data_IF_834528722597
#
_entry.id   IF_834528722597
#
_cell.length_a   1.000
_cell.length_b   1.000
_cell.length_c   1.000
_cell.angle_alpha   90.00
_cell.angle_beta   90.00
_cell.angle_gamma   90.00
#
_symmetry.space_group_name_H-M   'P 1'
#
loop_
_entity.id
_entity.type
_entity.pdbx_description
1 polymer ?
#
# COMPACT_ATOMS: atom_id res chain seq x y z
N UNK A 1 -0.65 -4.83 -5.53
CA UNK A 1 -0.16 -5.76 -5.39
C UNK A 1 1.08 -5.38 -3.85
N UNK A 2 0.73 -6.51 -2.90
CA UNK A 2 2.26 -6.84 -2.21
C UNK A 2 3.27 -7.39 -2.35
N UNK A 3 3.81 -6.83 -2.33
CA UNK A 3 4.98 -7.83 -2.98
C UNK A 3 5.67 -8.90 -2.09
N UNK A 4 6.07 -9.80 -2.71
CA UNK A 4 6.81 -11.21 -2.75
C UNK A 4 7.81 -11.23 -1.70
N UNK A 5 8.68 -9.99 -1.25
CA UNK A 5 9.50 -9.97 -0.37
C UNK A 5 8.58 -9.11 1.21
N UNK A 6 7.54 -8.97 0.86
CA UNK A 6 6.81 -8.71 2.38
C UNK A 6 6.69 -9.39 3.22
N UNK A 7 7.09 -9.53 4.52
CA UNK A 7 6.64 -10.47 5.67
C UNK A 7 5.03 -10.83 5.70
N UNK A 8 4.77 -11.69 5.43
CA UNK A 8 3.17 -12.46 5.49
C UNK A 8 2.62 -11.51 6.82
N UNK A 9 1.46 -10.64 5.94
CA UNK A 9 1.24 -9.26 6.88
C UNK A 9 -0.18 -10.20 8.01
N UNK A 10 0.35 -10.27 9.27
CA UNK A 10 -0.46 -10.15 10.26
C UNK A 10 -2.02 -10.07 10.26
N UNK A 11 -3.07 -10.39 9.44
CA UNK A 11 -4.66 -10.24 9.70
C UNK A 11 -5.03 -10.25 11.31
N UNK A 12 -5.65 -9.41 11.86
CA UNK A 12 -6.03 -9.09 12.93
C UNK A 12 -7.48 -9.95 12.74
N UNK A 13 -7.56 -10.73 13.87
CA UNK A 13 -9.09 -11.04 14.04
C UNK A 13 -10.37 -10.30 13.68
N UNK A 14 -10.27 -9.19 13.75
CA UNK A 14 -11.17 -8.19 13.61
C UNK A 14 -10.49 -7.49 12.61
N UNK A 15 -10.76 -7.38 11.41
CA UNK A 15 -11.10 -6.47 9.94
C UNK A 15 -12.00 -5.58 9.90
N UNK A 16 -11.51 -4.41 9.69
CA UNK A 16 -12.50 -3.22 9.32
C UNK A 16 -12.16 -2.95 7.98
N UNK A 17 -13.34 -3.04 7.32
CA UNK A 17 -13.79 -2.84 5.95
C UNK A 17 -14.64 -2.17 5.24
N UNK A 18 -14.15 -0.35 5.22
CA UNK A 18 -14.55 0.94 4.06
C UNK A 18 -15.30 0.29 3.34
N UNK A 19 -16.55 0.27 3.12
CA UNK A 19 -17.51 0.24 1.65
C UNK A 19 -17.68 1.22 1.50
N UNK A 20 -17.90 1.62 0.20
CA UNK A 20 -18.91 2.72 -0.42
C UNK A 20 -20.40 2.77 0.02
N UNK A 21 -21.01 3.61 0.07
CA UNK A 21 -22.31 3.60 -0.29
C UNK A 21 -22.71 3.19 -1.48
N UNK A 22 -22.37 3.49 -2.53
CA UNK A 22 -22.88 2.94 -4.10
C UNK A 22 -22.79 1.10 -3.67
N UNK A 23 -21.31 0.61 -3.23
CA UNK A 23 -21.67 -0.68 -2.75
C UNK A 23 -21.97 -1.28 -2.10
N UNK A 24 -22.60 -0.54 -0.67
CA UNK A 24 -23.41 -0.84 0.02
C UNK A 24 -24.85 -1.09 0.02
N UNK A 25 -25.40 -0.69 -0.99
CA UNK A 25 -26.65 -0.83 -1.67
C UNK A 25 -27.15 -2.45 -1.92
N UNK A 26 -26.22 -3.08 -2.27
CA UNK A 26 -25.60 -4.01 -2.52
C UNK A 26 -25.79 -5.04 -1.60
N UNK A 27 -25.65 -4.75 -0.23
CA UNK A 27 -25.40 -5.42 0.50
C UNK A 27 -26.68 -5.94 1.56
N UNK A 28 -27.65 -6.40 1.86
CA UNK A 28 -28.88 -6.51 2.62
C UNK A 28 -29.36 -6.15 3.92
N UNK A 29 -27.71 -6.01 4.20
CA UNK A 29 -28.08 -5.73 5.41
C UNK A 29 -27.96 -4.16 5.83
N UNK A 30 -27.13 -3.66 4.76
CA UNK A 30 -26.40 -2.09 4.70
C UNK A 30 -27.48 -1.17 4.01
N UNK A 31 -28.36 -2.17 3.27
CA UNK A 31 -29.15 -1.57 2.00
C UNK A 31 -29.92 -0.21 2.81
N UNK A 32 -30.45 -0.87 4.18
CA UNK A 32 -31.59 0.63 4.86
C UNK A 32 -30.87 1.29 5.25
N UNK A 33 -29.45 1.65 5.72
CA UNK A 33 -28.48 2.69 6.07
C UNK A 33 -27.94 3.23 4.71
N UNK A 34 -27.51 2.51 4.19
CA UNK A 34 -27.14 3.25 2.30
C UNK A 34 -28.07 4.49 2.16
N UNK A 35 -29.45 4.07 2.11
CA UNK A 35 -30.33 4.94 1.69
C UNK A 35 -30.76 5.97 2.23
N UNK A 36 -30.80 6.05 3.15
CA UNK A 36 -31.15 6.84 5.18
C UNK A 36 -29.31 7.89 4.46
N UNK A 37 -28.39 7.46 4.08
CA UNK A 37 -27.24 8.43 4.16
C UNK A 37 -27.01 9.20 2.63
N UNK A 38 -27.45 8.30 1.48
CA UNK A 38 -27.56 9.03 0.45
C UNK A 38 -28.54 10.70 0.39
N UNK A 39 -29.46 10.50 1.16
CA UNK A 39 -29.89 11.75 1.43
C UNK A 39 -29.30 13.17 2.19
N UNK A 40 -28.14 12.83 2.65
CA UNK A 40 -27.73 13.73 3.57
C UNK A 40 -26.03 13.88 2.95
N UNK A 41 -25.88 13.91 1.78
CA UNK A 41 -24.81 14.06 0.94
C UNK A 41 -24.19 15.53 1.10
N UNK A 42 -23.57 15.78 2.75
CA UNK A 42 -22.65 16.86 2.95
C UNK A 42 -21.09 16.68 2.38
N UNK A 43 -20.54 15.34 2.50
CA UNK A 43 -19.06 15.47 2.46
C UNK A 43 -18.77 14.11 1.52
N UNK A 44 -18.20 14.13 0.41
CA UNK A 44 -17.43 13.21 -0.25
C UNK A 44 -16.24 12.80 -0.47
N UNK A 45 -16.24 11.47 -0.05
CA UNK A 45 -15.00 11.48 -0.49
C UNK A 45 -14.21 10.18 -1.73
N UNK A 46 -13.68 10.23 -2.45
CA UNK A 46 -12.91 9.58 -3.26
C UNK A 46 -12.54 8.35 -3.03
N UNK A 47 -13.02 7.04 -3.13
CA UNK A 47 -11.86 5.94 -2.34
C UNK A 47 -10.04 5.73 -2.74
N UNK A 48 -9.65 6.11 -3.93
CA UNK A 48 -8.64 6.18 -4.08
C UNK A 48 -7.90 7.26 -3.37
N UNK A 49 -8.76 8.53 -2.98
CA UNK A 49 -7.75 9.59 -2.38
C UNK A 49 -7.85 9.21 -0.87
N UNK A 50 -8.24 8.59 -0.51
CA UNK A 50 -9.02 7.96 0.90
C UNK A 50 -7.65 6.82 1.27
N UNK A 51 -7.06 5.73 0.11
CA UNK A 51 -6.49 5.63 0.13
C UNK A 51 -5.10 5.57 0.24
N UNK A 52 -4.73 7.03 -0.72
CA UNK A 52 -3.93 7.53 -0.39
C UNK A 52 -3.36 8.44 0.74
N UNK A 53 -4.28 9.52 1.60
CA UNK A 53 -4.07 9.84 2.41
C UNK A 53 -3.84 9.00 3.98
N UNK A 54 -4.12 8.04 3.66
CA UNK A 54 -3.95 7.12 4.79
C UNK A 54 -2.85 6.27 4.73
N UNK A 55 -2.30 6.46 3.61
CA UNK A 55 -0.59 6.04 3.99
C UNK A 55 0.22 7.31 3.74
N UNK A 56 -0.19 8.50 4.41
CA UNK A 56 0.60 9.56 3.88
C UNK A 56 1.52 9.70 5.41
N UNK A 57 2.11 10.83 5.94
CA UNK A 57 2.60 11.30 6.46
C UNK A 57 1.76 12.03 7.85
N UNK A 58 0.58 12.31 7.48
CA UNK A 58 -0.39 13.70 8.13
C UNK A 58 -1.07 12.36 8.98
N UNK A 59 -1.52 10.91 8.04
CA UNK A 59 -2.25 9.97 9.49
C UNK A 59 -1.42 9.66 9.90
N UNK A 60 -0.08 8.78 9.82
CA UNK A 60 0.61 8.41 10.15
C UNK A 60 0.84 8.57 11.55
N UNK A 61 1.51 10.58 11.56
CA UNK A 61 1.99 11.41 12.79
C UNK A 61 0.95 11.17 13.72
N UNK A 62 -0.65 11.11 13.34
CA UNK A 62 -1.56 11.13 13.75
C UNK A 62 -1.63 9.42 14.93
N UNK A 63 -1.42 8.78 14.52
CA UNK A 63 -1.26 7.36 14.89
C UNK A 63 -0.30 6.58 15.73
N UNK A 64 0.94 7.44 15.06
CA UNK A 64 2.24 6.76 15.93
C UNK A 64 1.80 7.09 17.12
N UNK A 65 1.53 8.06 17.87
CA UNK A 65 1.17 7.74 19.40
C UNK A 65 0.02 6.90 20.14
N UNK A 66 -0.63 6.35 19.19
CA UNK A 66 -1.60 5.57 19.74
C UNK A 66 -1.52 4.00 19.31
N UNK A 67 -0.33 3.76 18.29
CA UNK A 67 0.17 2.58 18.51
C UNK A 67 0.67 1.66 19.77
N UNK A 68 0.44 0.55 20.16
CA UNK A 68 0.41 -0.08 20.84
C UNK A 68 1.21 -1.71 20.81
N UNK A 69 1.50 -2.09 21.54
CA UNK A 69 2.30 -3.49 21.18
C UNK A 69 4.27 -3.23 20.76
N UNK A 70 4.61 -4.05 21.34
CA UNK A 70 6.56 -3.57 21.17
C UNK A 70 6.56 -4.72 20.20
N UNK A 71 6.11 -5.79 19.91
CA UNK A 71 6.81 -6.83 18.72
C UNK A 71 5.60 -6.85 17.44
N UNK A 72 4.51 -6.33 18.14
CA UNK A 72 2.94 -6.09 16.70
C UNK A 72 2.71 -5.09 17.17
N UNK A 73 3.18 -4.18 16.29
CA UNK A 73 2.18 -2.57 16.61
C UNK A 73 0.49 -2.62 16.13
N UNK A 74 0.05 -2.46 16.94
CA UNK A 74 -1.31 -2.48 16.75
C UNK A 74 -2.47 -1.10 16.84
N UNK A 75 -2.88 -0.22 15.96
CA UNK A 75 -4.30 0.56 16.17
C UNK A 75 -4.86 0.19 16.65
N UNK A 76 -5.56 0.95 17.68
CA UNK A 76 -7.14 1.07 18.14
C UNK A 76 -8.46 1.12 17.03
N UNK A 77 -9.43 0.48 16.91
CA UNK A 77 -10.43 0.61 16.01
C UNK A 77 -10.78 2.67 16.47
N UNK A 78 -10.81 3.02 17.78
CA UNK A 78 -10.95 4.28 18.03
C UNK A 78 -10.25 5.11 17.42
N UNK A 79 -8.66 4.25 17.08
CA UNK A 79 -7.88 5.35 17.04
C UNK A 79 -8.11 5.16 15.52
N UNK A 80 -8.21 4.47 14.79
CA UNK A 80 -8.85 4.97 13.29
C UNK A 80 -9.99 5.74 12.83
N UNK A 81 -10.78 5.56 13.43
CA UNK A 81 -12.21 6.46 13.57
C UNK A 81 -11.77 7.76 13.78
N UNK A 82 -11.10 8.11 15.02
CA UNK A 82 -10.56 9.36 15.56
C UNK A 82 -9.89 10.50 14.55
N UNK A 83 -9.52 10.02 13.55
CA UNK A 83 -8.56 10.53 12.20
C UNK A 83 -9.02 11.75 12.00
N UNK A 84 -8.28 12.53 12.01
CA UNK A 84 -8.68 13.90 11.15
C UNK A 84 -8.19 13.87 9.94
N UNK A 85 -8.98 13.98 8.53
CA UNK A 85 -8.38 13.79 7.38
C UNK A 85 -9.35 15.13 6.27
N UNK A 86 -7.71 15.57 5.96
CA UNK A 86 -8.10 16.68 5.05
C UNK A 86 -9.19 16.64 4.11
N UNK A 87 -10.30 16.89 3.71
CA UNK A 87 -10.94 16.33 2.60
C UNK A 87 -11.01 17.66 1.66
N UNK A 88 -10.21 17.99 0.54
CA UNK A 88 -10.35 18.87 -0.35
C UNK A 88 -11.62 18.79 -1.12
N UNK A 89 -12.24 19.58 -2.20
CA UNK A 89 -13.50 19.68 -2.89
C UNK A 89 -12.69 18.15 -3.94
N UNK A 90 -14.02 17.09 -4.83
CA UNK A 90 -13.46 16.23 -5.71
C UNK A 90 -12.88 16.31 -6.66
N UNK A 91 -12.53 17.75 -7.46
CA UNK A 91 -11.45 17.76 -8.33
C UNK A 91 -10.35 17.51 -7.96
N UNK A 92 -10.12 18.71 -6.70
CA UNK A 92 -8.55 18.34 -6.21
C UNK A 92 -8.28 17.04 -5.68
N UNK A 93 -9.35 16.50 -4.61
CA UNK A 93 -8.77 14.96 -4.90
C UNK A 93 -8.35 13.76 -5.59
N UNK A 94 -8.97 14.46 -7.24
CA UNK A 94 -8.53 13.59 -8.03
C UNK A 94 -7.32 14.00 -8.80
N UNK A 95 -6.96 15.32 -8.58
CA UNK A 95 -6.00 15.67 -8.85
C UNK A 95 -4.64 15.12 -8.25
N UNK A 96 -4.80 15.23 -6.73
CA UNK A 96 -3.50 14.75 -6.40
C UNK A 96 -3.67 12.81 -5.95
N UNK A 97 -4.96 12.44 -7.14
CA UNK A 97 -4.65 10.93 -6.62
C UNK A 97 -3.81 10.68 -8.29
N UNK A 98 -4.12 11.45 -9.35
CA UNK A 98 -3.51 11.48 -10.74
C UNK A 98 -2.32 11.65 -10.59
N UNK A 99 -1.48 13.04 -9.73
CA UNK A 99 -0.28 12.93 -9.47
C UNK A 99 0.57 12.05 -9.20
N UNK A 100 0.03 11.54 -7.65
CA UNK A 100 0.34 10.13 -7.40
C UNK A 100 1.26 9.14 -7.81
N UNK A 101 -0.30 8.69 -8.75
CA UNK A 101 -0.29 7.28 -9.53
C UNK A 101 0.71 7.72 -10.44
N UNK A 102 0.53 8.53 -11.14
CA UNK A 102 1.84 9.43 -12.68
C UNK A 102 3.13 8.63 -11.79
N UNK A 103 3.50 9.55 -10.67
CA UNK A 103 4.78 9.13 -9.56
C UNK A 103 5.42 7.39 -9.58
N UNK A 104 4.35 7.24 -8.86
CA UNK A 104 4.39 5.94 -8.60
C UNK A 104 4.58 4.67 -9.97
N UNK A 105 3.82 5.12 -10.72
CA UNK A 105 4.19 4.71 -12.19
C UNK A 105 5.80 4.39 -12.01
N UNK A 106 6.25 5.68 -12.46
CA UNK A 106 7.64 6.54 -12.57
C UNK A 106 8.65 5.45 -11.89
N UNK A 107 8.27 5.54 -10.28
CA UNK A 107 9.24 4.96 -9.64
C UNK A 107 9.01 3.13 -9.81
N UNK A 108 8.13 2.85 -10.07
CA UNK A 108 8.03 1.24 -10.52
C UNK A 108 9.27 0.63 -11.73
N UNK A 109 8.91 1.37 -12.71
CA UNK A 109 9.76 1.76 -13.81
C UNK A 109 11.64 1.87 -13.53
N UNK A 110 11.22 2.77 -12.73
CA UNK A 110 13.02 3.19 -12.19
C UNK A 110 13.50 1.64 -11.13
N UNK A 111 12.33 1.03 -10.67
CA UNK A 111 13.12 0.06 -9.41
C UNK A 111 12.94 -0.96 -10.45
N UNK A 112 12.13 -1.47 -11.17
CA UNK A 112 12.20 -2.57 -12.37
C UNK A 112 13.60 -2.66 -12.94
N UNK A 113 14.02 -1.60 -13.63
CA UNK A 113 15.20 -1.07 -14.20
C UNK A 113 16.29 -1.41 -13.46
N UNK A 114 16.68 -0.94 -12.08
CA UNK A 114 17.45 -1.39 -11.50
C UNK A 114 17.72 -2.87 -10.96
N UNK A 115 16.50 -3.80 -10.78
CA UNK A 115 16.15 -4.99 -10.77
C UNK A 115 17.57 -5.86 -11.33
N UNK A 116 16.41 -5.39 -13.04
CA UNK A 116 17.53 -6.08 -13.80
C UNK A 116 18.65 -6.16 -13.82
N UNK A 117 18.87 -4.83 -14.20
CA UNK A 117 20.62 -4.23 -14.03
C UNK A 117 21.54 -4.96 -12.96
N UNK A 118 21.01 -5.18 -11.15
CA UNK A 118 21.44 -6.44 -10.74
C UNK A 118 21.50 -7.37 -10.94
N UNK A 119 20.66 -7.96 -11.21
CA UNK A 119 20.39 -9.23 -11.57
C UNK A 119 21.91 -9.86 -13.18
N UNK A 120 21.98 -9.17 -13.91
CA UNK A 120 22.74 -9.18 -14.87
C UNK A 120 24.26 -9.27 -14.48
N UNK A 121 24.21 -7.98 -13.62
CA UNK A 121 25.90 -7.94 -13.01
C UNK A 121 25.78 -8.90 -11.75
N UNK A 122 25.18 -9.80 -11.28
CA UNK A 122 25.15 -10.70 -10.48
C UNK A 122 25.59 -12.09 -11.37
N UNK A 123 25.12 -11.94 -12.50
CA UNK A 123 25.20 -13.76 -13.21
C UNK A 123 26.47 -13.44 -13.89
N UNK A 124 26.80 -11.94 -14.20
CA UNK A 124 28.24 -11.78 -15.32
C UNK A 124 29.21 -12.18 -14.17
N UNK A 125 29.39 -11.89 -12.76
CA UNK A 125 30.31 -12.60 -11.88
C UNK A 125 30.16 -13.75 -11.61
N UNK A 126 29.35 -14.19 -11.16
CA UNK A 126 29.07 -15.58 -11.22
C UNK A 126 29.86 -16.31 -12.40
N UNK A 127 29.41 -16.37 -13.59
CA UNK A 127 29.81 -16.19 -15.20
C UNK A 127 32.02 -16.27 -14.64
N UNK A 128 32.32 -15.51 -14.65
CA UNK A 128 33.28 -15.32 -14.51
C UNK A 128 34.32 -15.93 -13.53
N UNK A 129 33.55 -15.98 -12.24
CA UNK A 129 34.25 -16.90 -10.88
C UNK A 129 34.42 -18.46 -11.29
N UNK A 130 33.19 -18.90 -12.13
CA UNK A 130 33.36 -20.39 -12.74
C UNK A 130 33.89 -20.46 -14.05
N UNK A 131 34.43 -19.62 -14.77
CA UNK A 131 35.44 -19.69 -15.55
C UNK A 131 37.13 -19.63 -14.93
N UNK A 132 36.67 -18.76 -13.69
CA UNK A 132 38.28 -18.97 -12.94
C UNK A 132 38.71 -19.99 -12.48
N UNK A 133 37.83 -20.63 -11.66
CA UNK A 133 37.25 -21.88 -11.06
C UNK A 133 37.89 -23.39 -12.28
N UNK A 134 37.30 -23.52 -13.17
CA UNK A 134 37.69 -24.02 -14.19
C UNK A 134 39.32 -23.93 -14.86
N UNK A 135 39.43 -22.93 -14.79
CA UNK A 135 40.87 -22.84 -14.96
C UNK A 135 41.99 -23.37 -13.55
N UNK A 136 41.32 -23.12 -12.60
CA UNK A 136 42.46 -23.17 -11.14
C UNK A 136 42.45 -24.83 -10.52
N UNK A 137 41.28 -25.41 -11.15
CA UNK A 137 41.31 -26.50 -10.72
C UNK A 137 40.70 -27.33 -11.85
N UNK A 138 41.43 -27.07 -13.04
CA UNK A 138 41.21 -28.43 -14.05
C UNK A 138 41.44 -30.05 -13.10
N UNK A 139 40.11 -30.70 -13.45
CA UNK A 139 39.73 -32.04 -12.82
C UNK A 139 40.70 -32.54 -13.19
N UNK A 140 41.21 -33.09 -11.69
CA UNK A 140 42.69 -34.47 -11.76
C UNK A 140 41.97 -35.28 -12.34
N UNK A 141 42.48 -35.98 -13.41
CA UNK A 141 42.07 -36.96 -14.12
C UNK A 141 43.00 -38.16 -13.35
#
# INVERSE_FOLDING_TARGET
MIRDDEDEGFASSECLVLCTLENAIYDPLLQNIAHKRKSLQQWQVIGEYLAFILRSDIVFGQLVYQITGVGRPRASKSAILGLQIPLPPLPVQREIVSAYKMAWKHYLECRNRSQVALREGDETLSAAYARASEKLCPTSR
#
